data_IF_665505431451
#
_entry.id   IF_665505431451
#
_cell.length_a   1.000
_cell.length_b   1.000
_cell.length_c   1.000
_cell.angle_alpha   90.00
_cell.angle_beta   90.00
_cell.angle_gamma   90.00
#
_symmetry.space_group_name_H-M   'P 1'
#
loop_
_entity.id
_entity.type
_entity.pdbx_description
1 polymer ?
#
# COMPACT_ATOMS: atom_id res chain seq x y z
N UNK A 1 23.37 3.90 22.06
CA UNK A 1 22.38 4.01 21.46
C UNK A 1 20.97 4.14 22.19
N UNK A 2 20.62 6.01 22.02
CA UNK A 2 19.05 6.42 22.34
C UNK A 2 17.85 5.02 21.82
N UNK A 3 17.33 4.27 22.81
CA UNK A 3 15.78 3.65 22.34
C UNK A 3 15.66 4.63 21.72
N UNK A 4 14.83 3.68 20.35
CA UNK A 4 14.40 4.08 19.65
C UNK A 4 12.30 4.02 19.30
N UNK A 5 11.55 4.84 19.34
CA UNK A 5 10.03 4.55 19.59
C UNK A 5 9.03 4.98 18.31
N UNK A 6 9.28 3.97 17.75
CA UNK A 6 8.56 3.88 15.86
C UNK A 6 7.53 4.13 15.89
N UNK A 7 6.73 5.17 15.42
CA UNK A 7 5.68 5.64 14.79
C UNK A 7 5.53 5.78 13.45
N UNK A 8 6.21 5.83 12.69
CA UNK A 8 6.13 5.79 11.18
C UNK A 8 5.71 4.36 10.16
N UNK A 9 4.95 3.65 10.69
CA UNK A 9 4.32 2.26 10.43
C UNK A 9 4.48 2.49 9.01
N UNK A 10 3.60 3.61 8.52
CA UNK A 10 2.63 3.37 7.28
C UNK A 10 3.85 3.62 6.10
N UNK A 11 4.95 4.21 6.31
CA UNK A 11 6.03 4.69 5.61
C UNK A 11 6.40 3.44 5.12
N UNK A 12 7.08 2.67 6.36
CA UNK A 12 7.94 1.28 6.21
C UNK A 12 7.48 0.70 7.70
N UNK A 13 6.91 -0.80 7.63
CA UNK A 13 7.30 -1.06 9.12
C UNK A 13 8.55 -1.36 9.56
N UNK A 14 8.50 -0.84 10.95
CA UNK A 14 10.13 -1.31 11.46
C UNK A 14 9.59 -1.55 13.11
N UNK A 15 10.06 -2.75 13.73
CA UNK A 15 11.26 -3.65 13.44
C UNK A 15 10.61 -4.47 12.27
N UNK A 16 11.43 -5.41 11.22
CA UNK A 16 10.86 -6.58 10.82
C UNK A 16 10.76 -8.10 11.50
N UNK A 17 10.06 -8.73 11.31
CA UNK A 17 10.46 -10.23 12.16
C UNK A 17 11.54 -10.72 12.30
N UNK A 18 11.67 -11.31 13.43
CA UNK A 18 12.76 -11.54 13.86
C UNK A 18 13.35 -12.51 13.20
N UNK A 19 13.19 -13.38 12.55
CA UNK A 19 13.59 -14.45 11.40
C UNK A 19 13.95 -13.71 10.34
N UNK A 20 13.30 -12.70 9.96
CA UNK A 20 13.65 -11.85 8.65
C UNK A 20 15.06 -11.36 8.44
N UNK A 21 15.67 -10.88 9.17
CA UNK A 21 17.10 -10.54 9.12
C UNK A 21 18.22 -11.52 9.17
N UNK A 22 17.80 -12.46 9.53
CA UNK A 22 18.92 -13.92 9.69
C UNK A 22 18.75 -14.88 8.86
N UNK A 23 17.15 -15.12 8.51
CA UNK A 23 17.26 -16.25 6.95
C UNK A 23 17.44 -15.84 5.94
N UNK A 24 16.80 -14.51 5.19
CA UNK A 24 17.25 -13.49 4.36
C UNK A 24 18.74 -13.79 4.19
N UNK A 25 19.12 -13.12 4.95
CA UNK A 25 21.17 -13.56 5.01
C UNK A 25 21.34 -15.08 4.15
N UNK A 26 21.27 -16.03 5.20
CA UNK A 26 22.06 -17.31 5.41
C UNK A 26 20.96 -18.07 4.08
N UNK A 27 19.67 -17.61 3.44
CA UNK A 27 19.18 -17.90 2.23
C UNK A 27 20.01 -17.33 1.00
N UNK A 28 19.97 -16.11 1.24
CA UNK A 28 20.94 -15.45 -0.07
C UNK A 28 22.18 -15.79 -0.11
N UNK A 29 22.52 -16.16 0.76
CA UNK A 29 24.32 -16.70 0.60
C UNK A 29 23.81 -18.30 -0.38
N UNK A 30 23.57 -19.14 0.10
CA UNK A 30 22.77 -20.19 -0.86
C UNK A 30 22.35 -20.29 -2.01
N UNK A 31 20.97 -19.19 -2.07
CA UNK A 31 20.36 -19.37 -3.31
C UNK A 31 20.26 -17.77 -4.18
N UNK A 32 21.18 -17.10 -3.82
CA UNK A 32 21.10 -15.63 -4.28
C UNK A 32 21.96 -16.12 -5.90
N UNK A 33 21.45 -17.17 -6.66
CA UNK A 33 21.81 -17.18 -7.91
C UNK A 33 20.05 -16.93 -8.97
N UNK A 34 20.96 -16.44 -10.30
CA UNK A 34 19.99 -16.55 -10.94
C UNK A 34 18.93 -17.63 -11.74
N UNK A 35 18.00 -18.08 -11.13
CA UNK A 35 16.83 -18.78 -11.24
C UNK A 35 15.94 -18.76 -12.81
N UNK A 36 16.23 -18.07 -13.52
CA UNK A 36 15.18 -18.23 -14.74
C UNK A 36 16.36 -18.16 -15.87
N UNK A 37 17.85 -18.54 -15.92
CA UNK A 37 18.46 -19.26 -17.19
C UNK A 37 19.37 -20.36 -16.72
N UNK A 38 19.31 -21.38 -15.63
CA UNK A 38 19.88 -22.09 -15.46
C UNK A 38 19.02 -23.64 -14.65
N UNK A 39 19.97 -24.73 -15.41
CA UNK A 39 18.84 -25.77 -15.09
C UNK A 39 19.68 -26.50 -13.52
N UNK A 40 20.30 -25.84 -13.07
CA UNK A 40 21.35 -26.42 -11.58
C UNK A 40 20.30 -26.52 -10.80
N UNK A 41 20.46 -27.39 -9.50
CA UNK A 41 20.13 -27.68 -8.23
C UNK A 41 19.27 -26.25 -7.46
N UNK A 42 20.90 -25.81 -7.30
CA UNK A 42 20.84 -24.14 -6.63
C UNK A 42 19.85 -23.34 -7.55
N UNK A 43 19.21 -23.26 -8.71
CA UNK A 43 18.42 -22.59 -9.30
C UNK A 43 17.33 -22.86 -9.45
N UNK A 44 16.78 -23.98 -9.07
CA UNK A 44 15.82 -25.04 -9.33
C UNK A 44 15.07 -24.29 -7.48
N UNK A 45 16.08 -24.78 -6.57
CA UNK A 45 15.86 -24.63 -5.10
C UNK A 45 15.48 -22.65 -5.41
N UNK A 46 15.83 -21.70 -5.90
CA UNK A 46 15.62 -20.58 -5.84
C UNK A 46 14.21 -20.45 -6.11
N UNK A 47 14.17 -20.88 -7.36
CA UNK A 47 12.87 -21.09 -8.16
C UNK A 47 11.43 -21.31 -7.50
N UNK A 48 11.55 -22.49 -6.20
CA UNK A 48 10.81 -22.80 -5.44
C UNK A 48 10.77 -21.57 -4.50
N UNK A 49 11.49 -20.90 -4.33
CA UNK A 49 11.22 -19.53 -3.10
C UNK A 49 10.08 -18.49 -3.78
N UNK A 50 10.68 -18.29 -5.04
CA UNK A 50 10.01 -17.39 -5.79
C UNK A 50 8.46 -17.46 -5.87
N UNK A 51 8.34 -19.14 -6.53
CA UNK A 51 6.89 -19.94 -6.24
C UNK A 51 6.57 -20.00 -5.11
N UNK A 52 6.60 -20.24 -3.86
CA UNK A 52 6.76 -20.39 -2.56
C UNK A 52 5.88 -18.64 -2.27
N UNK A 53 6.57 -17.44 -2.69
CA UNK A 53 6.24 -16.33 -2.61
C UNK A 53 5.04 -15.58 -3.37
N UNK A 54 4.43 -16.01 -4.26
CA UNK A 54 4.00 -15.84 -5.21
C UNK A 54 2.36 -16.61 -4.73
N UNK A 55 2.45 -18.04 -3.99
CA UNK A 55 1.61 -18.98 -3.15
C UNK A 55 1.43 -17.98 -1.91
N UNK A 56 2.53 -17.29 -1.44
CA UNK A 56 2.10 -16.38 0.06
C UNK A 56 1.15 -15.57 -0.24
N UNK A 57 1.29 -14.71 -1.07
CA UNK A 57 0.93 -13.55 -2.20
C UNK A 57 -0.58 -14.06 -2.46
N UNK A 58 -0.88 -15.28 -3.11
CA UNK A 58 -2.24 -15.64 -3.32
C UNK A 58 -3.25 -15.79 -2.38
N UNK A 59 -2.28 -16.23 -1.26
CA UNK A 59 -3.38 -16.49 0.17
C UNK A 59 -3.83 -15.21 1.08
N UNK A 60 -2.58 -14.48 1.00
CA UNK A 60 -2.88 -13.18 1.48
C UNK A 60 -4.14 -12.23 1.24
N UNK A 61 -4.13 -12.20 -0.23
CA UNK A 61 -5.11 -11.40 -0.93
C UNK A 61 -6.38 -12.45 -1.46
N UNK A 62 -6.39 -13.36 -1.33
CA UNK A 62 -7.87 -14.39 -1.23
C UNK A 62 -7.54 -14.50 -2.77
N UNK A 63 -6.48 -14.60 -4.06
CA UNK A 63 -7.11 -14.23 -4.81
C UNK A 63 -6.31 -16.12 -5.81
N UNK A 64 -6.75 -16.12 -6.97
CA UNK A 64 -5.83 -16.98 -8.06
C UNK A 64 -5.98 -16.58 -9.31
N UNK A 65 -5.65 -14.88 -9.62
CA UNK A 65 -5.07 -14.33 -10.45
C UNK A 65 -3.68 -14.36 -10.64
N UNK A 66 -2.83 -13.93 -11.43
CA UNK A 66 -1.16 -13.90 -11.67
C UNK A 66 -0.86 -12.97 -10.83
N UNK A 67 0.08 -13.27 -10.38
CA UNK A 67 1.25 -12.19 -9.47
C UNK A 67 2.32 -11.80 -10.15
N UNK A 68 2.59 -10.40 -10.18
CA UNK A 68 3.79 -9.67 -10.89
C UNK A 68 4.79 -9.43 -9.65
N UNK A 69 5.48 -9.45 -10.31
CA UNK A 69 6.87 -8.69 -8.90
C UNK A 69 7.75 -8.04 -9.48
N UNK A 70 7.63 -6.77 -8.62
CA UNK A 70 8.31 -5.56 -9.50
C UNK A 70 9.04 -4.36 -8.26
N UNK A 71 9.85 -3.35 -8.35
CA UNK A 71 10.33 -3.12 -7.53
C UNK A 71 9.84 -2.36 -6.87
N UNK A 72 8.35 -1.42 -6.64
CA UNK A 72 7.45 -1.06 -5.93
C UNK A 72 6.33 -0.72 -6.19
N UNK A 73 5.44 -0.51 -5.62
CA UNK A 73 4.06 -0.21 -5.48
C UNK A 73 3.46 0.53 -6.39
N UNK A 74 4.83 2.03 -6.48
CA UNK A 74 4.56 2.90 -7.46
C UNK A 74 5.19 2.39 -8.96
N UNK A 75 5.97 1.63 -8.92
CA UNK A 75 6.17 1.03 -10.06
C UNK A 75 5.02 0.26 -10.31
N UNK A 76 4.19 -0.46 -9.64
CA UNK A 76 3.11 -1.43 -10.31
C UNK A 76 2.30 -0.79 -10.81
N UNK A 77 1.75 0.81 -10.44
CA UNK A 77 0.50 1.89 -10.73
C UNK A 77 0.99 2.39 -11.53
N UNK A 78 2.17 3.08 -12.19
CA UNK A 78 2.70 3.44 -13.10
C UNK A 78 2.82 2.56 -14.53
N UNK A 79 3.17 1.18 -13.85
CA UNK A 79 2.82 -0.38 -15.51
C UNK A 79 1.37 -0.50 -15.45
N UNK A 80 0.68 -0.51 -14.78
CA UNK A 80 -0.68 -0.44 -14.95
C UNK A 80 -1.34 0.53 -15.48
N UNK A 81 -1.14 1.76 -15.58
CA UNK A 81 -1.98 3.01 -15.57
C UNK A 81 -1.66 3.71 -17.00
N UNK A 82 -0.24 3.35 -16.93
CA UNK A 82 0.25 3.47 -18.37
C UNK A 82 0.05 2.38 -19.49
N UNK A 83 0.11 0.98 -19.11
CA UNK A 83 -0.11 -0.09 -20.07
C UNK A 83 -1.56 0.18 -20.68
N UNK A 84 -2.64 0.27 -19.88
CA UNK A 84 -3.61 0.44 -20.05
C UNK A 84 -3.86 0.77 -21.52
N UNK A 85 -5.32 0.28 -22.28
CA UNK A 85 -5.47 0.97 -23.67
C UNK A 85 -6.92 1.92 -23.34
N UNK A 86 -6.50 2.88 -23.37
CA UNK A 86 -7.26 4.14 -23.24
C UNK A 86 -8.04 4.86 -24.62
N UNK A 87 -8.05 3.62 -25.48
CA UNK A 87 -9.22 3.91 -26.80
C UNK A 87 -10.91 4.08 -26.32
N UNK A 88 -11.05 3.11 -25.44
CA UNK A 88 -12.13 3.13 -24.93
C UNK A 88 -12.13 3.62 -23.37
N UNK A 89 -11.41 4.12 -22.96
CA UNK A 89 -11.46 5.04 -21.47
C UNK A 89 -11.64 6.30 -21.79
N UNK A 90 -12.66 7.09 -21.50
CA UNK A 90 -12.84 8.43 -21.12
C UNK A 90 -12.94 9.21 -20.06
N UNK A 91 -13.55 8.18 -18.81
CA UNK A 91 -13.90 8.94 -17.42
C UNK A 91 -12.78 7.84 -16.32
N UNK A 92 -12.27 8.70 -15.90
CA UNK A 92 -11.53 7.48 -14.51
C UNK A 92 -11.98 8.63 -13.60
N UNK A 93 -12.77 7.71 -12.37
CA UNK A 93 -13.22 8.30 -10.92
C UNK A 93 -11.55 7.30 -10.26
N UNK A 94 -11.32 8.57 -9.32
CA UNK A 94 -10.61 8.16 -7.83
C UNK A 94 -11.42 8.37 -6.53
N UNK A 95 -10.61 8.03 -5.52
CA UNK A 95 -11.04 8.59 -4.20
C UNK A 95 -10.15 9.81 -3.74
N UNK A 96 -10.91 10.79 -2.90
CA UNK A 96 -9.57 11.72 -2.42
C UNK A 96 -8.42 11.96 -1.80
N UNK A 97 -8.88 10.49 -1.22
CA UNK A 97 -7.58 9.60 -0.05
C UNK A 97 -6.29 9.14 -0.95
N UNK A 98 -6.40 9.32 -2.47
CA UNK A 98 -4.99 9.00 -3.17
C UNK A 98 -3.82 9.45 -3.00
N UNK A 99 -3.15 8.32 -3.09
CA UNK A 99 -1.51 8.46 -3.18
C UNK A 99 -0.63 9.21 -4.74
N UNK A 100 0.28 10.06 -4.24
CA UNK A 100 1.19 10.53 -5.51
C UNK A 100 1.20 9.59 -6.56
N UNK A 101 1.14 8.25 -5.83
CA UNK A 101 1.81 7.36 -7.18
C UNK A 101 0.72 6.79 -8.16
N UNK A 102 -0.78 7.41 -7.84
CA UNK A 102 -2.19 7.43 -8.33
C UNK A 102 -2.19 9.05 -9.15
N UNK A 103 -1.98 9.98 -8.08
CA UNK A 103 -3.10 11.23 -9.05
C UNK A 103 -1.54 11.57 -9.80
N UNK A 104 -0.30 11.43 -9.75
CA UNK A 104 0.53 12.60 -10.45
C UNK A 104 0.66 11.75 -11.84
N UNK A 105 0.61 10.65 -12.01
CA UNK A 105 0.17 9.71 -13.51
C UNK A 105 -1.19 9.57 -13.86
N UNK A 106 -2.16 9.76 -13.37
CA UNK A 106 -3.64 10.40 -13.78
C UNK A 106 -3.67 11.34 -14.42
N UNK A 107 -2.62 12.75 -13.64
CA UNK A 107 -2.69 14.31 -14.09
C UNK A 107 -2.46 13.84 -15.77
N UNK A 108 -1.10 13.18 -15.49
CA UNK A 108 -0.23 13.05 -17.23
C UNK A 108 -1.11 12.56 -18.12
N UNK A 109 -1.51 11.28 -17.78
CA UNK A 109 -2.63 10.85 -18.89
C UNK A 109 -3.81 11.49 -19.46
N UNK A 110 -4.35 12.08 -18.08
CA UNK A 110 -5.75 12.72 -18.51
C UNK A 110 -5.02 13.95 -18.87
N UNK A 111 -4.27 14.63 -18.94
CA UNK A 111 -4.18 15.64 -20.36
C UNK A 111 -3.11 14.90 -21.65
N UNK A 112 -2.98 14.08 -21.90
CA UNK A 112 -1.86 13.40 -22.78
C UNK A 112 -3.40 12.69 -23.40
N UNK A 113 -4.26 11.89 -22.60
CA UNK A 113 -5.22 11.40 -23.61
C UNK A 113 -6.95 12.13 -23.70
N UNK A 114 -7.01 13.48 -23.32
CA UNK A 114 -8.00 14.22 -22.93
C UNK A 114 -9.43 13.56 -21.89
N UNK A 115 -8.75 13.14 -21.06
CA UNK A 115 -9.90 11.78 -19.98
C UNK A 115 -10.52 12.81 -18.96
N UNK A 116 -11.42 12.64 -18.88
CA UNK A 116 -12.12 13.10 -17.59
C UNK A 116 -11.65 12.99 -16.29
N UNK A 117 -11.04 12.83 -15.01
CA UNK A 117 -10.79 13.02 -13.95
C UNK A 117 -11.73 13.23 -13.35
N UNK A 118 -12.67 12.51 -12.18
CA UNK A 118 -13.24 12.54 -11.16
C UNK A 118 -13.20 12.23 -10.06
N UNK A 119 -13.38 12.80 -9.22
CA UNK A 119 -13.03 12.38 -7.81
C UNK A 119 -14.16 11.95 -7.00
N UNK A 120 -14.65 10.61 -6.20
CA UNK A 120 -15.75 10.17 -5.56
C UNK A 120 -15.76 11.21 -4.51
N UNK A 121 -17.14 11.80 -4.43
CA UNK A 121 -17.59 12.11 -3.40
C UNK A 121 -17.87 11.29 -1.97
N UNK A 122 -17.66 12.49 -1.03
CA UNK A 122 -17.10 11.75 0.43
C UNK A 122 -17.35 12.83 1.37
N UNK A 123 -18.00 12.51 2.15
CA UNK A 123 -18.13 13.63 3.57
C UNK A 123 -17.41 13.28 4.87
N UNK A 124 -15.99 13.88 4.94
CA UNK A 124 -15.44 13.82 6.04
C UNK A 124 -14.63 12.32 5.84
N UNK A 125 -14.58 11.38 6.29
CA UNK A 125 -14.30 9.97 5.62
C UNK A 125 -15.28 8.92 5.28
N UNK A 126 -16.75 9.10 5.20
CA UNK A 126 -17.71 8.62 4.59
C UNK A 126 -17.98 8.93 3.58
N UNK A 127 -18.23 7.78 2.34
CA UNK A 127 -18.46 7.55 1.18
C UNK A 127 -20.08 8.02 0.99
N UNK A 128 -20.04 9.22 0.29
CA UNK A 128 -21.53 9.39 -0.43
C UNK A 128 -22.40 8.66 -1.26
N UNK A 129 -22.76 7.43 -0.86
CA UNK A 129 -22.68 6.50 -1.55
C UNK A 129 -23.72 6.58 -2.70
N UNK A 130 -25.42 7.47 -2.02
CA UNK A 130 -26.02 7.73 -3.43
C UNK A 130 -25.85 9.13 -4.28
N UNK A 131 -24.93 10.20 -4.23
CA UNK A 131 -23.80 10.57 -4.59
C UNK A 131 -23.18 9.76 -5.80
N UNK A 132 -22.65 8.74 -5.29
CA UNK A 132 -21.41 8.40 -6.02
C UNK A 132 -22.40 7.70 -7.48
N UNK A 133 -23.35 6.92 -7.04
CA UNK A 133 -24.12 6.32 -7.78
C UNK A 133 -25.09 7.29 -8.90
N UNK A 134 -25.04 8.75 -8.63
CA UNK A 134 -25.75 9.91 -9.24
C UNK A 134 -24.58 10.11 -10.27
N UNK A 135 -22.96 10.61 -9.33
CA UNK A 135 -22.17 10.34 -10.68
C UNK A 135 -21.63 9.58 -11.36
N UNK A 136 -22.29 8.11 -11.00
CA UNK A 136 -22.08 7.24 -12.25
C UNK A 136 -23.04 7.34 -13.37
N UNK A 137 -24.21 7.32 -12.86
CA UNK A 137 -25.46 7.95 -13.87
C UNK A 137 -24.75 8.86 -15.04
N UNK A 138 -24.87 10.04 -14.46
CA UNK A 138 -24.38 11.16 -15.60
C UNK A 138 -23.45 11.27 -16.10
N UNK A 139 -22.29 10.35 -15.64
CA UNK A 139 -20.53 10.05 -16.44
C UNK A 139 -20.24 8.82 -15.99
N UNK A 140 -20.41 7.75 -17.04
CA UNK A 140 -20.02 6.13 -16.76
C UNK A 140 -18.80 6.03 -16.33
N UNK A 141 -18.61 5.41 -15.17
CA UNK A 141 -16.82 5.04 -14.92
C UNK A 141 -16.41 4.20 -15.94
N UNK A 142 -15.24 4.19 -16.70
CA UNK A 142 -14.74 3.08 -17.69
C UNK A 142 -13.49 2.70 -16.97
N UNK A 143 -12.91 3.48 -15.71
CA UNK A 143 -11.67 3.33 -14.60
C UNK A 143 -11.96 3.81 -13.44
N UNK A 144 -11.65 3.06 -12.15
CA UNK A 144 -12.17 3.30 -11.08
C UNK A 144 -10.45 3.23 -10.23
N UNK A 145 -9.90 3.46 -9.85
CA UNK A 145 -8.76 3.73 -8.81
C UNK A 145 -8.85 3.56 -6.95
N UNK A 146 -9.20 3.38 -6.47
CA UNK A 146 -9.08 3.66 -5.47
C UNK A 146 -7.74 2.97 -4.28
N UNK A 147 -7.59 3.89 -3.39
CA UNK A 147 -6.60 3.04 -1.98
C UNK A 147 -7.71 2.32 -1.24
N UNK A 148 -6.92 1.09 -0.73
CA UNK A 148 -7.80 0.68 0.13
C UNK A 148 -8.24 1.34 1.17
N UNK A 149 -6.59 2.01 2.14
CA UNK A 149 -6.87 2.89 3.20
C UNK A 149 -5.74 3.94 3.05
N UNK A 150 -6.25 5.16 3.23
CA UNK A 150 -5.66 5.98 3.42
C UNK A 150 -3.98 6.01 4.20
N UNK A 151 -2.95 6.48 3.47
CA UNK A 151 -2.19 6.63 4.68
C UNK A 151 -1.33 7.70 5.25
N UNK A 152 -2.62 8.63 5.12
CA UNK A 152 -2.64 10.04 5.85
C UNK A 152 -3.64 9.98 7.10
N UNK A 153 -4.49 9.18 6.96
CA UNK A 153 -5.53 9.12 8.06
C UNK A 153 -6.28 8.19 8.58
N UNK A 154 -5.75 6.93 7.64
CA UNK A 154 -5.49 5.48 8.13
C UNK A 154 -7.04 4.95 7.87
N UNK A 155 -8.51 5.90 7.34
CA UNK A 155 -9.60 5.39 7.13
C UNK A 155 -9.50 4.45 5.72
N UNK A 156 -10.54 3.41 6.19
CA UNK A 156 -10.42 2.41 5.52
C UNK A 156 -11.58 2.32 4.68
N UNK A 157 -11.35 2.59 2.88
CA UNK A 157 -12.72 3.01 2.35
C UNK A 157 -13.48 1.54 1.75
N UNK A 158 -14.83 1.51 1.46
CA UNK A 158 -15.96 0.42 1.58
C UNK A 158 -15.36 0.28 0.10
N UNK A 159 -14.88 -0.22 -0.46
CA UNK A 159 -13.94 -1.16 -1.98
C UNK A 159 -15.07 -1.65 -2.54
N UNK A 160 -15.53 -2.73 -1.83
CA UNK A 160 -16.55 -3.44 -2.11
C UNK A 160 -17.55 -2.72 -2.96
N UNK A 161 -18.26 -1.79 -2.24
CA UNK A 161 -19.46 -1.28 -2.38
C UNK A 161 -19.06 -0.28 -3.76
N UNK A 162 -17.90 0.40 -4.31
CA UNK A 162 -17.40 1.28 -5.20
C UNK A 162 -17.27 0.05 -6.23
N UNK A 163 -16.40 -0.73 -6.00
CA UNK A 163 -16.14 -1.48 -6.98
C UNK A 163 -17.29 -2.55 -7.67
N UNK A 164 -18.39 -3.30 -7.08
CA UNK A 164 -19.54 -3.82 -7.57
C UNK A 164 -20.16 -3.07 -8.05
N UNK A 165 -20.58 -1.51 -7.24
CA UNK A 165 -21.56 -0.16 -8.29
C UNK A 165 -20.69 -0.14 -9.58
N UNK A 166 -19.38 0.47 -9.56
CA UNK A 166 -18.63 0.60 -11.04
C UNK A 166 -18.38 -1.00 -12.08
N UNK A 167 -18.76 -2.28 -11.35
CA UNK A 167 -18.63 -3.50 -12.30
C UNK A 167 -20.23 -3.33 -13.51
N UNK A 168 -20.74 -2.57 -12.85
CA UNK A 168 -22.48 -2.92 -13.41
C UNK A 168 -22.03 -1.72 -14.59
N UNK A 169 -21.52 -0.76 -14.37
CA UNK A 169 -20.67 -0.65 -15.55
C UNK A 169 -19.83 -0.57 -16.58
N UNK A 170 -19.25 -1.81 -16.15
CA UNK A 170 -18.36 -2.72 -16.67
C UNK A 170 -16.80 -2.06 -16.84
N UNK A 171 -16.65 -1.25 -15.22
CA UNK A 171 -15.45 -0.46 -15.15
C UNK A 171 -14.26 -1.19 -15.32
N UNK A 172 -13.07 -0.70 -15.56
CA UNK A 172 -11.73 -1.68 -14.92
C UNK A 172 -11.33 -0.83 -13.48
N UNK A 173 -11.17 -1.99 -12.42
CA UNK A 173 -10.98 -1.47 -11.27
C UNK A 173 -9.79 -2.15 -11.14
N UNK A 174 -8.71 -0.70 -10.33
CA UNK A 174 -7.54 -1.17 -9.59
C UNK A 174 -7.64 -0.27 -8.01
N UNK A 175 -7.24 -1.23 -7.15
CA UNK A 175 -7.00 -1.36 -5.79
C UNK A 175 -5.54 -1.07 -5.54
N UNK A 176 -5.42 -0.12 -5.11
CA UNK A 176 -3.78 0.33 -3.83
C UNK A 176 -4.14 -0.28 -2.42
N UNK A 177 -3.64 -1.35 -2.27
CA UNK A 177 -3.53 -2.28 -0.91
C UNK A 177 -2.42 -2.08 -0.26
N UNK A 178 -1.31 -1.24 -0.68
CA UNK A 178 -0.27 -0.70 0.14
C UNK A 178 -0.31 -0.64 1.76
N UNK A 179 -1.57 -0.12 1.93
CA UNK A 179 -1.26 -0.10 3.27
C UNK A 179 -2.20 -0.87 4.31
N UNK A 180 -3.01 -2.02 3.20
CA UNK A 180 -3.78 -3.02 3.68
C UNK A 180 -3.48 -4.45 3.58
N UNK A 181 -2.52 -4.95 2.46
CA UNK A 181 -2.36 -6.18 2.44
C UNK A 181 -1.43 -6.32 3.66
N UNK A 182 -1.73 -7.45 4.17
CA UNK A 182 -1.24 -8.73 5.07
C UNK A 182 -1.88 -7.79 6.53
N UNK A 183 -2.64 -7.05 6.67
CA UNK A 183 -3.84 -6.56 7.54
C UNK A 183 -5.31 -6.90 7.52
N UNK A 184 -6.41 -7.03 6.58
CA UNK A 184 -7.36 -6.72 5.85
C UNK A 184 -7.54 -8.12 5.54
N UNK A 185 -8.83 -8.65 5.32
CA UNK A 185 -9.55 -9.58 4.77
C UNK A 185 -9.34 -9.38 3.14
N UNK A 186 -9.20 -10.29 2.09
CA UNK A 186 -9.64 -9.44 0.60
C UNK A 186 -10.46 -10.81 0.02
N UNK A 187 -11.02 -11.39 0.97
CA UNK A 187 -12.12 -12.35 0.21
C UNK A 187 -13.14 -12.06 -1.04
N UNK A 188 -13.81 -11.01 -0.18
CA UNK A 188 -14.65 -10.29 -0.94
C UNK A 188 -14.24 -9.10 -2.20
N UNK A 189 -12.96 -8.50 -1.30
CA UNK A 189 -13.04 -7.39 -2.62
C UNK A 189 -11.90 -7.91 -3.68
N UNK A 190 -11.22 -8.83 -3.58
CA UNK A 190 -10.57 -9.94 -4.80
C UNK A 190 -11.05 -10.14 -5.62
N UNK A 191 -12.11 -10.38 -5.96
CA UNK A 191 -13.08 -10.81 -7.25
C UNK A 191 -13.98 -9.29 -7.76
N UNK A 192 -13.69 -8.48 -7.52
CA UNK A 192 -14.40 -7.43 -7.72
C UNK A 192 -13.26 -6.38 -8.08
N UNK A 193 -12.10 -7.14 -7.86
CA UNK A 193 -10.93 -5.78 -8.36
C UNK A 193 -10.07 -6.55 -9.54
N UNK A 194 -9.57 -5.77 -10.61
CA UNK A 194 -8.96 -6.03 -11.76
C UNK A 194 -7.71 -6.44 -11.61
N UNK A 195 -7.14 -5.27 -10.57
CA UNK A 195 -5.85 -5.17 -10.18
C UNK A 195 -5.65 -4.63 -8.83
N UNK A 196 -4.92 -5.48 -7.57
CA UNK A 196 -4.13 -5.47 -6.64
C UNK A 196 -2.67 -5.06 -6.60
N UNK A 197 -2.68 -3.48 -6.08
CA UNK A 197 -0.92 -3.01 -5.83
C UNK A 197 -0.88 -3.62 -4.37
N UNK A 198 0.43 -4.31 -4.35
CA UNK A 198 1.24 -4.39 -2.68
C UNK A 198 2.17 -3.89 -2.93
N UNK A 199 3.09 -3.46 -1.44
CA UNK A 199 4.34 -2.98 -1.42
C UNK A 199 5.07 -4.11 -0.36
N UNK A 200 5.74 -4.41 -0.59
CA UNK A 200 6.82 -5.54 0.27
C UNK A 200 7.01 -4.88 1.57
N UNK A 201 7.43 -3.99 1.33
CA UNK A 201 8.55 -3.20 2.80
C UNK A 201 7.22 -2.49 3.91
N UNK A 202 5.94 -2.39 3.61
CA UNK A 202 4.94 -1.92 4.63
C UNK A 202 4.42 -3.31 5.74
N UNK A 203 2.58 -3.47 5.31
CA UNK A 203 2.01 -4.09 6.65
C UNK A 203 2.51 -5.36 5.98
N UNK A 204 3.16 -6.07 5.12
CA UNK A 204 3.79 -7.36 4.43
C UNK A 204 5.17 -7.62 5.34
N UNK A 205 5.70 -6.85 5.89
CA UNK A 205 7.14 -6.76 6.62
C UNK A 205 8.13 -7.37 5.74
N UNK A 206 8.29 -6.90 4.76
CA UNK A 206 9.25 -7.20 3.73
C UNK A 206 10.23 -6.11 3.96
N UNK A 207 11.53 -6.83 2.88
CA UNK A 207 12.23 -5.22 2.46
C UNK A 207 11.99 -4.39 1.65
N UNK A 208 12.43 -3.23 1.83
CA UNK A 208 12.10 -2.20 0.67
C UNK A 208 12.91 -2.69 -1.03
N UNK A 209 12.32 -2.42 -2.09
CA UNK A 209 12.65 -2.35 -3.45
C UNK A 209 12.47 -3.55 -3.85
N UNK A 210 11.12 -3.93 -3.27
CA UNK A 210 9.97 -5.14 -4.13
C UNK A 210 8.60 -4.89 -3.70
N UNK A 211 7.95 -5.36 -4.35
CA UNK A 211 6.16 -4.90 -4.32
C UNK A 211 5.89 -5.85 -5.54
N UNK A 212 4.51 -5.40 -6.13
CA UNK A 212 4.11 -5.74 -7.25
C UNK A 212 2.50 -5.43 -7.11
N UNK A 213 1.98 -6.41 -7.55
CA UNK A 213 0.59 -6.37 -8.17
C UNK A 213 -0.03 -7.86 -8.77
N UNK A 214 -1.27 -8.28 -8.17
CA UNK A 214 -2.15 -8.82 -8.93
C UNK A 214 -2.85 -8.78 -9.99
N UNK A 215 -2.45 -9.54 -11.38
CA UNK A 215 -3.26 -8.90 -12.41
C UNK A 215 -4.55 -9.94 -12.55
N UNK A 216 -5.77 -9.22 -13.42
CA UNK A 216 -6.80 -9.99 -13.81
C UNK A 216 -6.49 -9.79 -15.68
N UNK A 217 -6.05 -11.42 -16.03
CA UNK A 217 -5.54 -11.48 -17.52
C UNK A 217 -6.79 -11.03 -18.61
N UNK A 218 -7.64 -11.07 -17.66
CA UNK A 218 -8.69 -11.05 -18.82
C UNK A 218 -8.44 -8.97 -19.51
N UNK A 219 -8.12 -8.22 -18.45
CA UNK A 219 -7.58 -6.99 -18.76
C UNK A 219 -6.11 -6.80 -20.01
N UNK A 220 -6.48 -6.16 -21.21
CA UNK A 220 -5.34 -6.08 -21.98
C UNK A 220 -4.70 -5.30 -21.34
N UNK A 221 -3.13 -5.31 -20.31
CA UNK A 221 -1.99 -4.51 -20.40
C UNK A 221 -1.05 -4.50 -20.94
N UNK A 222 0.04 -3.83 -21.81
CA UNK A 222 1.28 -3.50 -22.18
C UNK A 222 2.04 -2.97 -21.20
N UNK A 223 3.12 -3.99 -21.25
CA UNK A 223 4.15 -3.65 -20.83
C UNK A 223 5.13 -2.47 -20.67
N UNK A 224 5.18 -2.10 -19.66
CA UNK A 224 6.13 -0.54 -19.80
C UNK A 224 7.38 -0.62 -19.53
N UNK A 225 8.07 -2.19 -19.35
CA UNK A 225 9.62 -2.01 -19.23
C UNK A 225 9.83 -3.37 -20.60
N UNK A 226 10.63 -3.20 -21.76
CA UNK A 226 11.05 -4.14 -22.69
C UNK A 226 12.39 -4.38 -21.88
N UNK A 227 12.81 -5.19 -22.45
CA UNK A 227 14.19 -6.14 -22.08
C UNK A 227 13.92 -7.83 -21.57
N UNK A 228 15.24 -7.96 -21.39
CA UNK A 228 15.71 -9.34 -21.56
C UNK A 228 14.47 -9.87 -20.52
N UNK A 229 13.71 -11.16 -20.72
CA UNK A 229 13.35 -11.82 -19.35
C UNK A 229 13.45 -13.25 -19.58
N UNK A 230 14.75 -13.82 -19.84
CA UNK A 230 15.30 -14.87 -19.68
C UNK A 230 14.32 -16.38 -20.44
N UNK A 231 13.23 -16.28 -21.10
CA UNK A 231 12.33 -17.27 -21.93
C UNK A 231 12.85 -16.64 -23.40
N UNK A 232 12.31 -17.49 -24.73
CA UNK A 232 12.10 -16.94 -25.68
C UNK A 232 13.31 -15.56 -26.43
N UNK A 233 14.55 -15.95 -26.15
CA UNK A 233 16.01 -15.05 -26.38
C UNK A 233 15.92 -14.65 -28.17
N UNK A 234 15.69 -15.93 -28.72
CA UNK A 234 15.19 -15.61 -30.23
C UNK A 234 14.08 -14.60 -30.36
N UNK A 235 13.43 -14.29 -30.05
CA UNK A 235 12.10 -13.66 -30.38
C UNK A 235 12.54 -11.95 -30.00
N UNK A 236 12.05 -11.09 -31.14
CA UNK A 236 12.15 -9.55 -31.13
C UNK A 236 11.10 -9.11 -30.30
N UNK A 237 10.49 -9.46 -29.55
CA UNK A 237 9.16 -8.93 -29.13
C UNK A 237 9.07 -9.65 -27.54
N UNK A 238 8.52 -9.05 -26.92
CA UNK A 238 8.35 -9.37 -25.31
C UNK A 238 7.50 -10.65 -25.33
N UNK A 239 7.72 -11.48 -24.68
CA UNK A 239 6.88 -12.57 -24.63
C UNK A 239 5.49 -12.32 -24.32
N UNK A 240 4.34 -13.30 -24.47
CA UNK A 240 2.93 -13.12 -23.86
C UNK A 240 3.00 -14.14 -22.71
N UNK A 241 4.02 -14.90 -22.42
CA UNK A 241 3.79 -15.75 -20.90
C UNK A 241 3.91 -14.65 -20.03
N UNK A 242 3.27 -15.08 -19.07
CA UNK A 242 3.31 -14.38 -17.71
C UNK A 242 4.14 -15.56 -16.32
N UNK A 243 4.70 -14.71 -15.85
CA UNK A 243 4.73 -13.41 -15.82
C UNK A 243 5.86 -12.83 -16.20
N UNK A 244 6.77 -13.25 -17.25
CA UNK A 244 8.04 -12.81 -17.92
C UNK A 244 7.46 -11.82 -18.31
N UNK A 245 6.49 -11.43 -19.23
CA UNK A 245 5.88 -10.45 -19.85
C UNK A 245 6.02 -9.23 -18.97
N UNK A 246 5.97 -9.05 -17.95
CA UNK A 246 5.82 -7.49 -16.84
C UNK A 246 7.39 -7.72 -15.71
N UNK A 247 7.82 -8.54 -15.95
CA UNK A 247 9.12 -8.80 -14.95
C UNK A 247 10.45 -8.86 -15.97
N UNK A 248 10.49 -7.84 -16.96
CA UNK A 248 12.02 -7.66 -17.68
C UNK A 248 12.56 -7.34 -16.34
N UNK A 249 14.11 -7.84 -16.48
CA UNK A 249 15.09 -7.83 -16.37
C UNK A 249 15.72 -8.66 -15.17
N UNK A 250 16.62 -8.51 -14.55
CA UNK A 250 17.29 -9.18 -13.42
C UNK A 250 16.27 -9.36 -11.96
N UNK A 251 15.67 -10.51 -11.57
CA UNK A 251 15.14 -10.16 -10.38
C UNK A 251 15.69 -10.11 -9.28
N UNK A 252 15.11 -9.12 -8.16
CA UNK A 252 15.60 -9.02 -6.83
C UNK A 252 15.73 -9.75 -6.08
N UNK A 253 15.94 -10.35 -6.25
CA UNK A 253 16.47 -12.32 -5.63
C UNK A 253 16.87 -11.94 -4.21
N UNK A 254 17.33 -10.66 -3.32
CA UNK A 254 17.41 -10.19 -2.16
C UNK A 254 15.85 -10.24 -1.74
N UNK A 255 15.76 -9.28 -2.44
CA UNK A 255 14.10 -8.98 -2.09
C UNK A 255 12.92 -9.78 -2.01
N UNK A 256 12.63 -11.16 -2.88
CA UNK A 256 12.12 -12.27 -3.37
C UNK A 256 12.49 -12.65 -1.73
N UNK A 257 13.64 -13.32 -1.19
CA UNK A 257 13.77 -14.04 0.04
C UNK A 257 13.20 -13.44 0.61
N UNK A 258 13.61 -12.40 1.58
CA UNK A 258 13.15 -11.63 2.76
C UNK A 258 11.88 -11.20 2.54
N UNK A 259 11.00 -10.85 1.46
CA UNK A 259 9.42 -10.71 1.51
C UNK A 259 8.92 -12.10 1.53
N UNK A 260 9.60 -13.42 1.09
CA UNK A 260 9.33 -14.79 1.52
C UNK A 260 8.82 -15.03 2.53
N UNK A 261 10.53 -14.76 3.73
CA UNK A 261 10.04 -14.96 4.80
C UNK A 261 9.19 -14.37 5.82
N UNK A 262 9.03 -13.07 5.88
CA UNK A 262 8.09 -11.91 6.00
C UNK A 262 6.84 -12.72 5.95
N UNK A 263 6.61 -13.00 4.69
CA UNK A 263 5.04 -13.55 4.30
C UNK A 263 4.82 -14.84 4.78
N UNK A 264 5.80 -15.38 5.22
CA UNK A 264 5.48 -16.88 5.74
C UNK A 264 5.30 -16.49 7.17
N UNK A 265 6.06 -15.57 7.83
CA UNK A 265 5.35 -15.35 9.50
C UNK A 265 4.55 -14.71 9.57
N UNK A 266 3.74 -13.88 8.88
CA UNK A 266 2.28 -12.98 8.92
C UNK A 266 1.38 -14.45 8.59
N UNK A 267 1.80 -15.25 7.82
CA UNK A 267 0.64 -16.66 7.24
C UNK A 267 0.75 -17.54 8.74
N UNK A 268 1.83 -17.70 9.28
CA UNK A 268 1.74 -18.56 10.43
C UNK A 268 1.32 -17.45 11.79
N UNK A 269 1.38 -16.53 11.91
CA UNK A 269 0.70 -15.72 12.75
C UNK A 269 -0.67 -15.76 12.51
N UNK A 270 -1.31 -15.52 11.05
CA UNK A 270 -2.35 -15.39 10.60
C UNK A 270 -3.01 -13.74 10.65
N UNK A 271 -3.51 -13.28 9.66
CA UNK A 271 -3.75 -11.95 9.34
C UNK A 271 -4.99 -11.47 10.00
N UNK A 272 -5.63 -11.98 10.84
CA UNK A 272 -6.84 -11.42 11.73
C UNK A 272 -5.75 -11.24 13.22
N UNK A 273 -4.79 -11.86 13.31
CA UNK A 273 -4.13 -11.85 14.73
C UNK A 273 -3.62 -10.63 14.40
N UNK A 274 -2.81 -10.30 13.49
CA UNK A 274 -2.53 -9.15 13.45
C UNK A 274 -2.75 -8.12 13.02
N UNK A 275 -4.08 -8.03 12.17
CA UNK A 275 -5.60 -7.17 12.46
C UNK A 275 -5.66 -6.83 14.17
N UNK A 276 -5.94 -8.03 14.68
CA UNK A 276 -6.16 -7.61 15.78
C UNK A 276 -5.55 -7.23 17.02
N UNK A 277 -3.92 -7.39 16.75
CA UNK A 277 -2.91 -6.78 17.30
C UNK A 277 -3.10 -4.90 16.99
N UNK A 278 -3.17 -4.27 15.80
CA UNK A 278 -3.11 -3.34 15.39
C UNK A 278 -4.07 -2.96 15.51
N UNK A 279 -5.51 -3.47 15.95
CA UNK A 279 -6.33 -2.60 16.35
C UNK A 279 -6.27 -2.18 17.77
N UNK A 280 -5.84 -3.32 18.67
CA UNK A 280 -5.51 -2.67 20.32
C UNK A 280 -4.15 -1.44 20.05
N UNK A 281 -3.23 -1.64 19.24
CA UNK A 281 -2.66 -0.57 19.34
C UNK A 281 -3.11 1.36 18.85
N UNK A 282 -3.60 0.85 17.77
CA UNK A 282 -4.34 2.18 17.30
C UNK A 282 -5.27 2.43 18.65
N UNK A 283 -6.12 1.56 18.92
CA UNK A 283 -7.35 2.05 20.12
C UNK A 283 -6.29 2.84 21.78
N UNK A 284 -5.01 1.90 22.05
CA UNK A 284 -4.81 2.29 22.96
C UNK A 284 -4.06 3.93 22.91
N UNK A 285 -3.22 4.25 21.60
CA UNK A 285 -2.76 5.43 20.80
C UNK A 285 -4.07 6.41 20.73
N UNK A 286 -5.20 6.60 20.36
CA UNK A 286 -6.53 7.25 20.34
C UNK A 286 -6.67 7.50 22.07
N UNK A 287 -6.54 6.96 22.71
CA UNK A 287 -7.15 6.80 24.11
C UNK A 287 -6.26 7.98 24.59
N UNK A 288 -4.99 7.43 24.41
CA UNK A 288 -3.44 8.17 25.14
C UNK A 288 -3.76 9.59 24.22
N UNK A 289 -3.92 10.12 23.13
CA UNK A 289 -3.87 11.49 22.59
C UNK A 289 -5.67 11.91 22.73
N UNK A 290 -6.82 11.24 22.85
CA UNK A 290 -8.23 12.25 23.58
C UNK A 290 -7.82 12.46 24.71
N UNK A 291 -6.49 12.26 25.75
CA UNK A 291 -6.35 13.19 26.97
C UNK A 291 -5.86 14.28 26.76
N UNK A 292 -5.51 14.39 25.44
CA UNK A 292 -5.11 15.79 24.83
C UNK A 292 -5.82 16.72 24.40
N UNK A 293 -6.84 16.62 24.01
CA UNK A 293 -8.42 17.12 23.15
C UNK A 293 -8.39 18.33 22.74
N UNK A 294 -7.86 18.98 24.12
CA UNK A 294 -7.88 20.57 23.90
C UNK A 294 -7.09 21.26 23.25
N UNK A 295 -5.82 20.38 23.23
CA UNK A 295 -4.16 20.89 22.45
C UNK A 295 -4.34 20.50 20.91
N UNK A 296 -4.72 19.17 21.11
CA UNK A 296 -4.52 18.38 19.52
C UNK A 296 -6.23 18.10 19.56
N UNK A 297 -5.76 18.30 17.44
CA UNK A 297 -7.29 17.32 16.89
C UNK A 297 -6.77 16.69 16.12
N UNK A 298 -7.50 15.22 16.64
CA UNK A 298 -6.56 13.97 15.65
C UNK A 298 -8.39 14.26 15.05
N UNK A 299 -7.10 14.37 13.44
CA UNK A 299 -8.02 14.06 12.14
C UNK A 299 -8.21 12.76 11.70
N UNK A 300 -8.35 11.75 12.37
CA UNK A 300 -8.18 10.02 11.77
C UNK A 300 -9.33 9.80 12.88
N UNK A 301 -10.23 8.35 12.24
CA UNK A 301 -11.59 7.44 12.16
C UNK A 301 -10.97 7.11 13.05
N UNK A 302 -11.34 6.60 14.70
CA UNK A 302 -11.00 5.65 15.68
C UNK A 302 -11.12 4.50 15.15
N UNK A 303 -12.43 4.17 14.46
CA UNK A 303 -12.85 2.48 14.75
C UNK A 303 -12.46 1.95 13.61
N UNK A 304 -12.78 2.74 11.90
CA UNK A 304 -12.76 2.34 10.88
C UNK A 304 -11.04 2.75 10.04
N UNK A 305 -9.85 1.99 10.99
CA UNK A 305 -8.27 2.64 10.71
C UNK A 305 -7.90 1.35 10.81
N UNK A 306 -6.67 1.78 9.77
CA UNK A 306 -5.56 0.85 9.61
C UNK A 306 -4.49 0.90 10.18
N UNK A 307 -4.41 1.42 11.55
CA UNK A 307 -3.43 1.99 12.37
C UNK A 307 -2.41 3.35 11.91
N UNK A 308 -3.61 4.57 11.02
CA UNK A 308 -2.23 5.75 11.39
C UNK A 308 -3.41 6.66 11.55
N UNK A 309 -2.90 7.44 12.57
CA UNK A 309 -3.34 9.07 12.82
C UNK A 309 -2.41 9.99 12.73
N UNK A 310 -3.27 11.03 12.04
CA UNK A 310 -3.29 12.22 12.11
C UNK A 310 -3.92 13.27 12.73
N UNK A 311 -2.73 14.26 13.48
CA UNK A 311 -3.09 15.34 14.00
C UNK A 311 -2.66 16.49 14.29
N UNK A 312 -3.85 17.69 14.55
CA UNK A 312 -2.94 19.29 14.91
C UNK A 312 -2.90 19.48 15.46
N UNK A 313 -1.69 20.32 16.21
CA UNK A 313 -1.78 21.02 17.95
C UNK A 313 -2.01 22.26 17.38
N UNK A 314 -2.65 22.62 18.56
CA UNK A 314 -2.99 24.16 18.51
C UNK A 314 -1.88 25.31 18.87
N UNK A 315 -0.84 24.86 19.29
CA UNK A 315 0.28 25.78 19.55
C UNK A 315 1.14 25.65 18.22
N UNK A 316 1.43 24.22 17.97
CA UNK A 316 2.30 24.04 17.22
C UNK A 316 2.50 23.21 15.83
N UNK A 317 3.33 23.81 14.96
CA UNK A 317 2.81 23.48 13.75
C UNK A 317 3.60 22.01 13.73
N UNK A 318 3.29 21.05 12.04
CA UNK A 318 3.49 19.54 12.59
C UNK A 318 5.29 19.35 12.29
N UNK A 319 5.86 20.70 11.62
CA UNK A 319 7.01 20.61 11.73
C UNK A 319 8.09 20.81 13.05
N UNK A 320 7.43 21.72 14.18
CA UNK A 320 8.00 21.79 15.14
C UNK A 320 7.33 20.70 16.59
N UNK A 321 6.54 20.15 16.10
CA UNK A 321 6.26 18.75 16.45
C UNK A 321 7.19 17.44 16.74
N UNK A 322 6.88 17.41 15.41
CA UNK A 322 8.60 16.29 14.62
C UNK A 322 9.91 16.49 15.23
N UNK A 323 9.90 17.87 15.02
CA UNK A 323 11.24 18.11 16.44
C UNK A 323 11.55 17.82 17.12
N UNK A 324 10.32 18.30 18.41
CA UNK A 324 10.21 17.53 19.54
C UNK A 324 10.47 16.24 19.46
N UNK A 325 9.57 15.62 19.22
CA UNK A 325 9.51 14.28 18.83
C UNK A 325 10.79 13.05 18.93
N UNK A 326 11.19 14.10 17.83
CA UNK A 326 12.57 13.67 17.51
C UNK A 326 13.69 13.61 18.23
N UNK A 327 13.80 14.75 19.18
CA UNK A 327 15.06 14.99 20.58
C UNK A 327 14.84 13.86 21.21
N UNK A 328 13.43 13.62 21.35
CA UNK A 328 13.14 12.43 22.80
C UNK A 328 13.01 10.86 22.00
N UNK A 329 13.62 10.88 21.01
CA UNK A 329 14.14 9.43 20.13
C UNK A 329 12.43 8.68 19.49
N UNK A 330 11.18 9.44 19.47
CA UNK A 330 10.05 9.62 18.82
C UNK A 330 9.99 9.30 17.58
N UNK A 331 10.08 8.72 16.79
CA UNK A 331 10.51 8.63 14.81
C UNK A 331 8.68 8.77 14.40
N UNK A 332 8.16 9.92 14.06
CA UNK A 332 7.19 10.56 13.47
C UNK A 332 7.31 10.97 12.09
N UNK A 333 6.70 11.33 10.99
CA UNK A 333 6.30 12.31 10.06
C UNK A 333 5.13 12.98 9.92
N UNK A 334 5.87 14.61 9.37
CA UNK A 334 5.04 15.72 9.15
C UNK A 334 4.68 16.08 7.56
N UNK A 335 3.68 16.74 7.34
CA UNK A 335 3.31 17.11 6.17
C UNK A 335 2.32 16.65 5.28
N UNK A 336 2.54 16.63 3.99
CA UNK A 336 1.29 16.11 2.91
C UNK A 336 1.75 14.48 3.09
N UNK A 337 2.73 14.26 3.33
CA UNK A 337 2.78 12.75 3.27
C UNK A 337 2.39 11.64 1.62
N UNK A 338 2.81 12.61 1.10
CA UNK A 338 2.66 12.26 -0.53
C UNK A 338 1.35 12.27 -1.30
N UNK A 339 -0.19 12.70 -0.39
CA UNK A 339 -1.61 12.76 -0.54
C UNK A 339 -1.65 13.94 -0.50
N UNK A 340 -1.79 14.68 -1.45
CA UNK A 340 -2.27 16.06 -1.48
C UNK A 340 -3.52 16.22 -1.94
N UNK A 341 -4.06 15.04 -1.88
CA UNK A 341 -5.90 15.43 -2.10
C UNK A 341 -6.71 15.11 -1.29
N UNK A 342 -6.33 14.28 -0.28
CA UNK A 342 -6.31 13.70 1.22
C UNK A 342 -6.30 14.99 1.94
N UNK A 343 -5.61 16.02 1.71
CA UNK A 343 -5.26 17.02 2.48
C UNK A 343 -5.99 18.37 2.12
N UNK A 344 -5.96 18.56 0.60
CA UNK A 344 -7.12 19.50 0.22
C UNK A 344 -8.92 18.95 0.57
N UNK A 345 -9.20 17.59 0.83
CA UNK A 345 -10.45 16.89 0.90
C UNK A 345 -10.46 17.28 2.53
N UNK A 346 -9.57 17.16 3.52
CA UNK A 346 -9.94 17.65 4.80
C UNK A 346 -9.60 19.12 5.29
N UNK A 347 -9.09 19.96 4.30
CA UNK A 347 -8.55 21.48 4.66
C UNK A 347 -7.75 21.54 5.23
N UNK A 348 -6.54 20.08 5.25
CA UNK A 348 -5.48 20.43 6.04
C UNK A 348 -4.36 20.73 5.20
N UNK A 349 -4.45 21.25 3.70
CA UNK A 349 -3.74 21.24 2.78
C UNK A 349 -2.58 22.47 2.96
N UNK A 350 -2.54 23.20 4.04
CA UNK A 350 -1.46 24.61 4.30
C UNK A 350 -0.46 24.40 4.44
N UNK A 351 -0.88 23.67 6.11
CA UNK A 351 0.81 23.11 6.50
C UNK A 351 0.74 21.03 6.57
N UNK A 352 -0.05 20.82 6.67
CA UNK A 352 0.10 19.00 6.53
C UNK A 352 -0.74 18.87 7.97
N UNK A 353 -0.27 17.54 8.48
CA UNK A 353 -0.13 17.24 9.62
C UNK A 353 0.89 16.17 10.05
N UNK A 354 0.96 16.26 11.52
CA UNK A 354 1.97 15.27 11.77
C UNK A 354 1.33 13.69 11.90
N UNK A 355 1.92 12.71 11.19
CA UNK A 355 1.43 11.77 11.41
C UNK A 355 1.76 10.67 12.83
N UNK A 356 1.48 9.87 13.29
CA UNK A 356 1.73 8.45 13.95
C UNK A 356 1.00 7.45 13.53
N UNK A 357 1.97 6.80 13.33
CA UNK A 357 1.30 5.23 12.76
C UNK A 357 1.94 4.07 13.15
N UNK A 358 1.22 2.99 13.92
CA UNK A 358 1.34 1.87 14.72
C UNK A 358 1.36 0.47 14.09
N UNK A 359 2.05 -0.57 13.67
CA UNK A 359 2.66 -1.25 13.54
C UNK A 359 1.92 -2.98 14.19
N UNK A 360 2.79 -3.71 13.80
CA UNK A 360 2.16 -5.12 15.03
C UNK A 360 3.27 -5.05 16.44
N UNK A 361 4.07 -4.68 16.25
CA UNK A 361 5.31 -4.85 17.45
C UNK A 361 5.36 -3.47 18.09
N UNK A 362 4.24 -2.20 17.95
CA UNK A 362 4.24 -1.60 18.95
C UNK A 362 3.83 -2.31 20.65
N UNK A 363 4.03 -1.09 21.59
CA UNK A 363 3.45 -2.28 22.70
C UNK A 363 3.51 -1.13 23.25
N UNK A 364 3.28 -1.35 24.91
CA UNK A 364 2.84 -0.03 26.25
C UNK A 364 4.18 0.79 26.16
N UNK A 365 5.34 0.67 26.16
CA UNK A 365 6.48 0.84 26.22
C UNK A 365 6.42 1.99 25.14
N UNK A 366 6.47 2.10 23.95
CA UNK A 366 6.27 3.30 23.06
C UNK A 366 5.12 4.20 23.39
N UNK A 367 3.90 3.83 24.11
CA UNK A 367 3.12 4.54 24.17
C UNK A 367 3.32 5.71 25.71
N UNK A 368 4.01 4.81 26.27
CA UNK A 368 3.64 5.38 27.89
C UNK A 368 5.25 6.54 27.33
N UNK A 369 6.45 6.35 26.52
CA UNK A 369 7.02 7.07 25.97
C UNK A 369 6.66 8.47 24.94
N UNK A 370 5.57 8.06 24.77
CA UNK A 370 4.94 9.37 24.25
C UNK A 370 4.33 9.95 25.17
N UNK A 371 3.41 9.73 25.58
CA UNK A 371 2.49 10.25 26.45
C UNK A 371 3.18 11.34 27.29
N UNK A 372 4.81 10.06 28.05
CA UNK A 372 5.85 11.54 28.88
C UNK A 372 5.73 12.28 28.06
N UNK A 373 6.15 12.51 26.54
CA UNK A 373 6.27 13.62 25.63
C UNK A 373 5.36 14.47 25.96
N UNK A 374 4.18 14.16 25.65
CA UNK A 374 2.73 15.25 25.50
C UNK A 374 2.90 15.30 26.74
N UNK A 375 3.08 14.75 27.84
CA UNK A 375 2.43 15.63 29.14
C UNK A 375 3.78 16.54 29.51
N UNK A 376 5.06 16.67 28.83
CA UNK A 376 5.76 17.66 28.78
C UNK A 376 5.56 18.80 27.94
N UNK A 377 4.99 18.96 26.85
CA UNK A 377 4.70 20.26 26.13
C UNK A 377 2.89 20.74 25.93
N UNK A 378 2.03 19.82 26.91
CA UNK A 378 0.67 20.24 26.95
C UNK A 378 0.36 20.29 28.37
#
# INVERSE_FOLDING_TARGET
>A
MKNTFYFDNASTSYPKFERFYRETMALYENYGVNFSRNSSSKSKDAKSIKENLIKNIMNIFATKNEVILNSSATFSLNEIILGLDYTNIKTVYISPFEHNSVYRVLKKITKEKKIDLKILKFSGFNLDFENMKLQFMSKKPDLIICNHASNVFGNILPIKDIFEEGKKYNAITILDATQTGGVLDFTEISTSSDFIVFAGHKNLYGPSGIGGYIYNKKISLKPLLYGGTGINSEDEDMPEELPERFEAGSPNILGIIGLKISTDELLKIGIQNIKKRKQENIKALYDLLEEYSYDLKILSDKENNVGVVSIEANDYTPQELESIFNDEGIVTRRGLHCAPLAHKHMGTEKNGTLRLSVGYFNNEEDLDKLGEVLESIF
#
